data_IF_931481272292
#
_entry.id   IF_931481272292
#
_cell.length_a   1.000
_cell.length_b   1.000
_cell.length_c   1.000
_cell.angle_alpha   90.00
_cell.angle_beta   90.00
_cell.angle_gamma   90.00
#
_symmetry.space_group_name_H-M   'P 1'
#
loop_
_entity.id
_entity.type
_entity.pdbx_description
1 polymer ?
#
# COMPACT_ATOMS: atom_id res chain seq x y z
N UNK A 1 9.94 -7.42 -10.45
CA UNK A 1 9.20 -8.13 -9.73
C UNK A 1 7.74 -7.21 -8.94
N UNK A 2 6.47 -7.42 -9.33
CA UNK A 2 5.65 -6.76 -9.20
C UNK A 2 4.46 -7.37 -8.04
N UNK A 3 3.42 -7.09 -7.82
CA UNK A 3 2.31 -7.36 -7.39
C UNK A 3 2.36 -8.42 -5.35
N UNK A 4 1.70 -9.30 -5.11
CA UNK A 4 2.00 -10.00 -3.88
C UNK A 4 3.51 -10.07 -3.25
N UNK A 5 4.18 -10.62 -3.90
CA UNK A 5 5.43 -10.64 -3.80
C UNK A 5 6.29 -9.21 -2.82
N UNK A 6 5.53 -8.16 -3.51
CA UNK A 6 6.31 -6.69 -3.17
C UNK A 6 5.78 -6.50 -2.14
N UNK A 7 4.70 -6.82 -1.54
CA UNK A 7 3.81 -6.10 -0.45
C UNK A 7 4.69 -6.05 0.95
N UNK A 8 5.50 -7.17 1.23
CA UNK A 8 5.66 -7.40 2.29
C UNK A 8 7.27 -6.26 2.42
N UNK A 9 8.10 -6.24 1.50
CA UNK A 9 8.93 -5.64 1.19
C UNK A 9 8.68 -3.79 1.21
N UNK A 10 7.67 -3.65 0.66
CA UNK A 10 7.10 -2.33 0.34
C UNK A 10 6.42 -1.48 1.54
N UNK A 11 5.97 -2.79 2.34
CA UNK A 11 5.68 -1.84 4.22
C UNK A 11 6.69 -1.62 4.98
N UNK A 12 7.95 -2.68 4.87
CA UNK A 12 8.99 -2.38 5.56
C UNK A 12 9.91 -1.06 4.97
N UNK A 13 9.67 -1.05 4.08
CA UNK A 13 10.70 0.41 3.53
C UNK A 13 9.61 1.57 3.99
N UNK A 14 8.13 1.70 3.69
CA UNK A 14 7.45 2.63 4.20
C UNK A 14 7.68 2.70 5.79
N UNK A 15 7.84 1.56 6.78
CA UNK A 15 7.52 2.16 7.73
C UNK A 15 9.00 3.06 8.16
N UNK A 16 10.12 2.34 7.92
CA UNK A 16 11.84 3.09 7.43
C UNK A 16 11.90 4.35 7.03
N UNK A 17 10.89 4.85 5.92
CA UNK A 17 11.08 5.91 5.43
C UNK A 17 10.01 7.08 6.81
N UNK A 18 8.72 6.21 7.16
CA UNK A 18 8.27 7.10 8.08
C UNK A 18 8.86 7.34 9.22
N UNK A 19 9.62 6.27 9.84
CA UNK A 19 10.76 6.89 11.37
C UNK A 19 11.47 8.15 10.86
N UNK A 20 12.20 8.24 9.74
CA UNK A 20 13.30 8.81 9.12
C UNK A 20 12.68 10.25 8.77
N UNK A 21 11.77 10.28 8.28
CA UNK A 21 10.86 11.71 7.90
C UNK A 21 10.11 11.99 9.18
N UNK A 22 9.72 11.81 9.96
CA UNK A 22 8.71 11.65 11.37
C UNK A 22 7.97 12.54 10.54
N UNK A 23 6.76 12.15 9.93
CA UNK A 23 5.58 12.95 9.43
C UNK A 23 5.71 14.40 8.89
N UNK A 24 7.29 14.58 8.35
CA UNK A 24 7.29 16.03 7.69
C UNK A 24 7.49 15.87 5.89
N UNK A 25 7.60 14.38 5.78
CA UNK A 25 7.23 14.44 3.97
C UNK A 25 6.21 13.41 3.67
N UNK A 26 4.87 13.25 3.26
CA UNK A 26 3.88 12.48 3.05
C UNK A 26 4.73 11.21 2.27
N UNK A 27 4.44 10.08 2.49
CA UNK A 27 4.32 9.01 1.50
C UNK A 27 3.28 8.32 1.16
N UNK A 28 4.06 7.88 0.04
CA UNK A 28 2.58 7.24 -0.70
C UNK A 28 3.15 5.88 -1.13
N UNK A 29 3.05 4.88 -0.44
CA UNK A 29 3.09 3.45 -0.59
C UNK A 29 2.49 2.52 -2.02
N UNK A 30 3.48 2.35 -2.94
CA UNK A 30 3.29 1.36 -3.82
C UNK A 30 3.52 0.22 -3.73
N UNK A 31 2.82 -1.18 -4.46
CA UNK A 31 3.43 -2.32 -4.58
C UNK A 31 2.62 -3.19 -3.32
N UNK A 32 2.38 -4.74 -4.54
CA UNK A 32 1.64 -5.32 -4.12
C UNK A 32 -0.18 -5.25 -2.85
N UNK A 33 -0.74 -4.38 -2.99
CA UNK A 33 -2.12 -4.27 -2.94
C UNK A 33 -2.76 -5.12 -3.64
N UNK A 34 -3.67 -6.13 -2.88
CA UNK A 34 -4.58 -6.70 -3.79
C UNK A 34 -5.52 -7.29 -2.24
N UNK A 35 -5.83 -6.66 -1.46
CA UNK A 35 -6.84 -6.81 -0.53
C UNK A 35 -6.76 -5.50 0.74
N UNK A 36 -7.89 -5.52 1.05
CA UNK A 36 -8.06 -4.34 2.18
C UNK A 36 -6.81 -4.34 3.21
N UNK A 37 -6.26 -5.55 3.95
CA UNK A 37 -5.33 -5.54 4.73
C UNK A 37 -4.17 -4.80 4.43
N UNK A 38 -3.94 -5.35 3.11
CA UNK A 38 -2.54 -4.78 2.43
C UNK A 38 -2.58 -3.30 2.44
N UNK A 39 -3.87 -2.98 2.44
CA UNK A 39 -3.97 -0.92 2.46
C UNK A 39 -3.93 -0.61 3.75
N UNK A 40 -4.75 -1.18 4.96
CA UNK A 40 -4.63 -1.03 6.30
C UNK A 40 -2.48 -1.35 6.68
N UNK A 41 -2.32 -2.28 6.46
CA UNK A 41 -1.14 -2.10 6.79
C UNK A 41 -0.14 -1.30 6.32
N UNK A 42 -0.24 -0.81 5.21
CA UNK A 42 0.41 0.45 4.94
C UNK A 42 0.62 1.84 5.49
N UNK A 43 -1.08 1.73 5.74
CA UNK A 43 -1.29 2.73 6.54
C UNK A 43 -0.49 3.13 7.78
N UNK A 44 -0.64 1.66 8.52
CA UNK A 44 0.23 1.59 9.58
C UNK A 44 1.46 1.77 9.53
N UNK A 45 1.86 1.54 8.83
CA UNK A 45 3.69 1.51 8.36
C UNK A 45 3.78 2.75 8.66
N UNK A 46 2.95 4.05 8.17
CA UNK A 46 2.92 5.72 7.97
C UNK A 46 2.62 6.04 6.68
N UNK A 47 2.08 5.29 6.23
CA UNK A 47 1.82 5.75 4.56
C UNK A 47 0.31 6.79 4.37
N UNK A 48 0.44 8.06 3.45
CA UNK A 48 -0.42 8.66 3.94
C UNK A 48 -1.83 8.35 2.89
N UNK A 49 -0.74 7.95 1.96
CA UNK A 49 -1.64 7.29 0.73
C UNK A 49 -1.11 5.96 0.12
N UNK A 50 -1.91 4.98 -0.91
CA UNK A 50 -1.95 3.86 -1.08
C UNK A 50 -1.99 3.78 -2.41
N UNK A 51 -0.77 3.45 -3.08
CA UNK A 51 -0.83 3.34 -4.61
C UNK A 51 -1.25 1.92 -5.44
N UNK A 52 -2.49 1.82 -6.04
CA UNK A 52 -2.81 0.41 -6.86
C UNK A 52 -2.66 0.12 -8.35
N UNK A 53 -1.98 -0.46 -8.66
CA UNK A 53 -1.79 -1.28 -10.21
C UNK A 53 -1.91 -2.62 -10.35
N UNK A 54 -1.38 -3.36 -10.19
CA UNK A 54 -1.22 -4.57 -10.11
C UNK A 54 -2.77 -4.99 -9.78
N UNK A 55 -3.17 -5.04 -8.76
CA UNK A 55 -4.54 -5.27 -8.26
C UNK A 55 -5.23 -5.28 -9.26
N UNK A 56 -5.51 -3.75 -9.77
CA UNK A 56 -6.51 -3.16 -10.78
C UNK A 56 -6.31 -4.05 -11.49
N UNK A 57 -5.36 -4.96 -12.45
CA UNK A 57 -4.84 -5.37 -13.91
C UNK A 57 -5.81 -6.94 -13.68
N UNK A 58 -5.53 -7.49 -12.39
CA UNK A 58 -5.99 -8.90 -11.91
C UNK A 58 -7.22 -9.34 -11.74
N UNK A 59 -7.97 -8.05 -11.02
CA UNK A 59 -9.04 -8.46 -10.02
C UNK A 59 -10.09 -6.93 -10.75
N UNK A 60 -9.79 -6.45 -11.79
CA UNK A 60 -10.47 -5.49 -12.33
C UNK A 60 -10.67 -4.33 -11.60
N UNK A 61 -11.66 -3.59 -11.47
CA UNK A 61 -12.54 -1.92 -10.96
C UNK A 61 -13.23 -2.55 -9.81
N UNK A 62 -13.61 -3.62 -9.76
CA UNK A 62 -14.50 -4.21 -8.78
C UNK A 62 -13.28 -4.15 -7.40
N UNK A 63 -12.03 -4.58 -7.68
CA UNK A 63 -11.06 -4.16 -6.60
C UNK A 63 -11.30 -2.87 -5.45
N UNK A 64 -11.62 -1.92 -6.29
CA UNK A 64 -11.78 -0.87 -5.28
C UNK A 64 -12.73 -0.99 -4.49
N UNK A 65 -13.83 -1.60 -4.60
CA UNK A 65 -15.43 -1.71 -3.50
C UNK A 65 -14.56 -2.55 -2.42
N UNK A 66 -13.59 -3.43 -2.39
CA UNK A 66 -12.94 -4.24 -1.44
C UNK A 66 -12.14 -3.30 -0.88
N UNK A 67 -11.31 -2.45 -1.21
CA UNK A 67 -10.17 -2.20 -0.79
C UNK A 67 -10.82 -0.57 0.30
N UNK A 68 -12.29 0.00 0.10
CA UNK A 68 -12.40 1.18 0.35
C UNK A 68 -13.76 1.08 1.26
N UNK A 69 -13.80 -0.35 1.79
CA UNK A 69 -14.68 -0.46 2.36
C UNK A 69 -14.54 0.22 4.23
N UNK A 70 -15.00 1.11 4.58
CA UNK A 70 -15.36 1.79 5.60
C UNK A 70 -16.27 0.74 6.59
#
# INVERSE_FOLDING_TARGET
MSGAPLSARATQIVQQLSATLQGKIPIIAAGGVMSASDVQEKIKAGASLVQIYTGLIYRGPALLKYLCVH
#
